data_IF_089564402726
#
_entry.id   IF_089564402726
#
_cell.length_a   1.000
_cell.length_b   1.000
_cell.length_c   1.000
_cell.angle_alpha   90.00
_cell.angle_beta   90.00
_cell.angle_gamma   90.00
#
_symmetry.space_group_name_H-M   'P 1'
#
loop_
_entity.id
_entity.type
_entity.pdbx_description
1 polymer ?
#
# COMPACT_ATOMS: atom_id res chain seq x y z
N UNK A 1 -24.49 2.23 6.45
CA UNK A 1 -23.74 3.09 7.30
C UNK A 1 -22.14 1.90 7.69
N UNK A 2 -20.60 2.74 7.51
CA UNK A 2 -19.71 2.32 7.27
C UNK A 2 -19.07 1.61 8.83
N UNK A 3 -18.50 0.67 9.14
CA UNK A 3 -18.08 0.66 10.73
C UNK A 3 -16.95 1.11 10.19
N UNK A 4 -16.39 1.87 11.70
CA UNK A 4 -15.04 3.03 11.44
C UNK A 4 -13.74 1.82 12.11
N UNK A 5 -13.30 1.41 10.43
CA UNK A 5 -11.88 0.82 11.41
C UNK A 5 -11.38 1.35 12.73
N UNK A 6 -11.04 0.62 13.49
CA UNK A 6 -10.70 1.08 14.95
C UNK A 6 -9.16 -0.22 15.16
N UNK A 7 -8.87 -1.06 14.65
CA UNK A 7 -8.14 -1.66 14.28
C UNK A 7 -7.38 -2.19 13.18
N UNK A 8 -5.94 -2.42 12.81
CA UNK A 8 -5.86 -2.73 11.92
C UNK A 8 -6.12 -4.22 11.14
N UNK A 9 -6.71 -3.91 9.96
CA UNK A 9 -7.08 -5.31 8.81
C UNK A 9 -6.51 -5.78 8.17
N UNK A 10 -5.90 -6.93 8.11
CA UNK A 10 -5.02 -7.84 7.29
C UNK A 10 -5.75 -8.87 6.21
N UNK A 11 -5.44 -8.95 5.14
CA UNK A 11 -6.40 -9.72 3.91
C UNK A 11 -4.85 -10.25 3.13
N UNK A 12 -5.25 -11.24 2.79
CA UNK A 12 -4.54 -11.78 1.41
C UNK A 12 -5.09 -11.31 0.14
N UNK A 13 -4.62 -11.04 -0.62
CA UNK A 13 -4.92 -10.37 -1.78
C UNK A 13 -3.90 -10.94 -3.18
N UNK A 14 -4.80 -11.09 -4.36
CA UNK A 14 -3.71 -11.45 -5.76
C UNK A 14 -3.54 -10.11 -6.34
N UNK A 15 -1.95 -10.09 -6.87
CA UNK A 15 -1.63 -8.96 -8.00
C UNK A 15 -1.29 -9.46 -8.89
N UNK A 16 -2.02 -9.76 -10.05
CA UNK A 16 -1.41 -10.36 -11.27
C UNK A 16 -1.47 -11.94 -10.77
N UNK A 17 -0.37 -12.72 -10.74
CA UNK A 17 0.11 -14.27 -10.27
C UNK A 17 0.28 -13.81 -8.62
N UNK A 18 1.11 -12.87 -8.51
CA UNK A 18 1.59 -13.11 -6.95
C UNK A 18 0.42 -12.75 -5.93
N UNK A 19 0.43 -13.57 -4.73
CA UNK A 19 0.18 -13.26 -3.63
C UNK A 19 0.54 -12.31 -2.37
N UNK A 20 0.07 -11.14 -2.11
CA UNK A 20 0.27 -10.26 -1.12
C UNK A 20 -0.29 -10.20 0.08
N UNK A 21 0.12 -9.60 0.67
CA UNK A 21 -0.67 -9.37 1.99
C UNK A 21 -0.72 -7.52 2.37
N UNK A 22 -1.92 -7.44 2.46
CA UNK A 22 -2.44 -5.69 2.79
C UNK A 22 -2.77 -5.41 3.79
N UNK A 23 -2.36 -4.60 4.59
CA UNK A 23 -2.86 -4.36 6.07
C UNK A 23 -3.40 -2.43 6.02
N UNK A 24 -4.54 -2.68 6.42
CA UNK A 24 -5.10 -1.24 6.16
C UNK A 24 -5.61 -1.12 7.73
N UNK A 25 -4.87 -0.06 8.18
CA UNK A 25 -4.98 0.73 9.18
C UNK A 25 -5.51 2.44 9.37
N UNK A 26 -5.87 2.93 10.18
CA UNK A 26 -6.60 4.17 10.37
C UNK A 26 -5.87 4.94 10.07
N UNK A 27 -4.76 5.07 9.49
CA UNK A 27 -3.21 6.10 9.34
C UNK A 27 -2.76 5.97 7.71
N UNK A 28 -2.89 4.48 7.29
CA UNK A 28 -2.48 4.16 5.88
C UNK A 28 -2.95 2.27 5.70
N UNK A 29 -2.25 2.28 4.27
CA UNK A 29 -1.71 0.84 4.00
C UNK A 29 -0.61 0.44 3.93
N UNK A 30 -0.22 -0.83 3.97
CA UNK A 30 0.70 -1.51 3.89
C UNK A 30 0.53 -2.86 2.74
N UNK A 31 1.02 -2.66 2.06
CA UNK A 31 1.82 -3.47 1.40
C UNK A 31 2.77 -4.89 1.38
N UNK A 32 2.45 -6.50 1.33
CA UNK A 32 3.79 -7.29 1.65
C UNK A 32 3.71 -8.10 0.61
N UNK A 33 4.53 -8.46 0.02
CA UNK A 33 4.63 -10.08 -0.98
C UNK A 33 4.56 -10.57 0.53
N UNK A 34 3.85 -11.68 -0.26
CA UNK A 34 3.43 -12.98 1.26
C UNK A 34 4.75 -13.38 1.45
N UNK A 35 4.72 -14.17 2.67
CA UNK A 35 6.16 -14.35 3.38
C UNK A 35 7.40 -13.45 3.22
N UNK A 36 7.37 -12.45 2.59
CA UNK A 36 8.30 -11.44 2.89
C UNK A 36 8.20 -10.41 3.80
N UNK A 37 9.06 -9.68 4.80
CA UNK A 37 8.99 -8.63 5.65
C UNK A 37 8.77 -7.27 5.54
N UNK A 38 9.80 -7.10 4.47
CA UNK A 38 10.06 -5.73 3.68
C UNK A 38 8.41 -5.84 2.54
N UNK A 39 8.03 -4.25 2.90
CA UNK A 39 6.56 -3.66 1.80
C UNK A 39 6.65 -2.14 1.97
N UNK A 40 5.84 -1.96 0.99
CA UNK A 40 5.19 -0.38 0.58
C UNK A 40 4.90 0.04 1.90
N UNK A 41 4.70 1.19 2.22
CA UNK A 41 3.47 1.95 3.28
C UNK A 41 3.15 3.13 2.41
N UNK A 42 1.77 3.14 2.66
CA UNK A 42 1.32 4.41 2.15
C UNK A 42 0.16 5.41 3.25
N UNK A 43 0.58 5.88 3.88
CA UNK A 43 -0.57 6.61 4.57
C UNK A 43 -1.80 8.09 3.53
N UNK A 44 -2.95 7.62 4.10
CA UNK A 44 -4.15 8.55 3.75
C UNK A 44 -3.81 9.52 3.10
N UNK A 45 -3.32 10.38 3.98
CA UNK A 45 -3.21 12.43 4.09
C UNK A 45 -2.19 11.94 2.19
N UNK A 46 -1.46 11.45 2.27
CA UNK A 46 -0.45 11.11 0.82
C UNK A 46 -1.21 10.98 -0.70
N UNK A 47 -2.34 9.94 0.01
CA UNK A 47 -3.10 9.64 -1.09
C UNK A 47 -4.16 9.98 -1.74
N UNK A 48 -4.77 10.87 -0.43
CA UNK A 48 -6.05 11.81 -0.79
C UNK A 48 -5.56 13.62 -1.64
N UNK A 49 -4.10 14.03 -0.84
CA UNK A 49 -3.45 14.84 -0.97
C UNK A 49 -2.83 15.02 -2.76
N UNK A 50 -2.72 13.74 -3.26
CA UNK A 50 -2.55 13.49 -4.85
C UNK A 50 -1.03 13.27 -4.89
N UNK A 51 0.31 14.22 -3.91
CA UNK A 51 1.13 14.22 -4.18
C UNK A 51 1.87 12.82 -3.89
N UNK A 52 1.38 11.86 -3.15
CA UNK A 52 2.09 10.54 -2.90
C UNK A 52 2.15 9.92 -4.19
N UNK A 53 0.46 9.87 -4.88
CA UNK A 53 0.64 8.90 -6.23
C UNK A 53 1.26 9.52 -7.26
N UNK A 54 1.69 10.47 -7.33
CA UNK A 54 2.98 11.03 -8.59
C UNK A 54 4.03 10.90 -8.41
N UNK A 55 4.70 10.87 -7.23
CA UNK A 55 5.73 10.87 -5.94
C UNK A 55 6.18 9.48 -6.50
N UNK A 56 5.53 8.47 -6.21
CA UNK A 56 5.82 7.27 -6.24
C UNK A 56 5.93 6.52 -7.47
N UNK A 57 5.19 6.74 -8.36
CA UNK A 57 4.68 6.45 -9.85
C UNK A 57 6.35 7.10 -10.44
N UNK A 58 6.67 8.34 -10.20
CA UNK A 58 8.15 8.32 -10.92
C UNK A 58 8.90 7.86 -10.10
N UNK A 59 9.11 8.05 -8.66
CA UNK A 59 10.62 6.76 -8.39
C UNK A 59 10.15 5.79 -8.67
N UNK A 60 9.11 4.87 -8.98
CA UNK A 60 9.52 3.75 -10.00
C UNK A 60 9.59 3.57 -11.04
N UNK A 61 9.56 4.85 -12.02
CA UNK A 61 9.64 4.64 -12.89
C UNK A 61 11.14 5.45 -13.45
N UNK A 62 12.05 5.93 -12.64
CA UNK A 62 13.19 6.15 -12.12
C UNK A 62 13.66 4.73 -12.04
N UNK A 63 13.56 3.88 -11.18
CA UNK A 63 14.32 2.68 -10.81
C UNK A 63 14.43 1.83 -11.95
N UNK A 64 13.02 1.68 -13.14
CA UNK A 64 13.00 0.92 -14.06
C UNK A 64 13.98 1.74 -15.19
N UNK A 65 14.53 2.78 -15.53
CA UNK A 65 15.01 2.71 -16.19
C UNK A 65 16.58 3.10 -16.01
N UNK A 66 16.86 2.44 -14.77
CA UNK A 66 18.63 2.43 -14.64
C UNK A 66 19.16 0.81 -14.70
#
# INVERSE_FOLDING_TARGET
MATKLAKPLRREITIGDSPYIVTISPEGLKLTAKGKRKGIELAWSAMVSGEAALASALNASLEQTR
#
